data_IF_750739289571
#
_entry.id   IF_750739289571
#
_cell.length_a   1.000
_cell.length_b   1.000
_cell.length_c   1.000
_cell.angle_alpha   90.00
_cell.angle_beta   90.00
_cell.angle_gamma   90.00
#
_symmetry.space_group_name_H-M   'P 1'
#
loop_
_entity.id
_entity.type
_entity.pdbx_description
1 polymer ?
#
# COMPACT_ATOMS: atom_id res chain seq x y z
N UNK A 1 10.15 -3.71 -2.97
CA UNK A 1 10.61 -1.89 -2.44
C UNK A 1 8.87 -2.30 -1.91
N UNK A 2 7.62 -1.59 -3.10
CA UNK A 2 6.78 -1.22 -2.78
C UNK A 2 5.77 -2.88 -1.82
N UNK A 3 6.25 -3.82 -2.23
CA UNK A 3 5.10 -4.92 -1.87
C UNK A 3 5.76 -5.04 -0.01
N UNK A 4 7.27 -5.09 -0.32
CA UNK A 4 8.00 -5.40 1.34
C UNK A 4 8.14 -3.90 2.27
N UNK A 5 7.51 -2.77 1.39
CA UNK A 5 6.78 -1.57 2.19
C UNK A 5 5.61 -2.30 3.05
N UNK A 6 4.99 -3.04 2.41
CA UNK A 6 3.25 -3.45 2.58
C UNK A 6 3.64 -4.15 3.60
N UNK A 7 4.55 -5.39 3.24
CA UNK A 7 4.85 -6.77 4.72
C UNK A 7 5.45 -6.14 5.38
N UNK A 8 6.11 -4.61 5.50
CA UNK A 8 6.37 -4.20 6.90
C UNK A 8 5.11 -3.44 7.18
N UNK A 9 4.01 -2.72 6.79
CA UNK A 9 3.19 -1.72 7.30
C UNK A 9 2.44 -3.00 8.15
N UNK A 10 2.14 -4.50 6.83
CA UNK A 10 0.72 -5.05 7.60
C UNK A 10 1.62 -6.06 8.91
N UNK A 11 2.76 -6.51 8.96
CA UNK A 11 3.35 -6.91 10.18
C UNK A 11 3.20 -6.35 11.35
N UNK A 12 2.82 -4.57 11.59
CA UNK A 12 3.00 -3.93 12.29
C UNK A 12 1.68 -3.58 12.64
N UNK A 13 0.34 -4.69 12.08
CA UNK A 13 -1.11 -4.86 12.19
C UNK A 13 -1.70 -3.14 11.97
N UNK A 14 -0.92 -2.82 10.72
CA UNK A 14 -2.03 -1.47 9.98
C UNK A 14 -2.01 -1.99 8.69
N UNK A 15 -3.24 -0.90 8.13
CA UNK A 15 -3.67 -0.89 6.61
C UNK A 15 -2.73 0.30 5.81
N UNK A 16 -2.05 0.53 5.01
CA UNK A 16 -2.32 1.80 4.48
C UNK A 16 -3.28 2.68 4.02
N UNK A 17 -4.72 2.13 3.35
CA UNK A 17 -5.77 2.07 3.06
C UNK A 17 -5.34 3.50 1.92
N UNK A 18 -4.46 3.71 0.71
CA UNK A 18 -4.08 4.61 0.01
C UNK A 18 -3.15 4.57 -0.90
N UNK A 19 -2.85 3.21 -1.27
CA UNK A 19 -1.51 2.88 -2.06
C UNK A 19 -1.95 3.09 -3.61
N UNK A 20 -1.21 4.23 -3.85
CA UNK A 20 -1.68 4.61 -5.17
C UNK A 20 -0.17 5.54 -5.83
N UNK A 21 0.29 5.95 -6.99
CA UNK A 21 1.49 6.53 -7.89
C UNK A 21 2.04 7.69 -6.86
N UNK A 22 0.42 8.34 -6.58
CA UNK A 22 1.11 9.46 -5.71
C UNK A 22 1.65 9.58 -4.22
N UNK A 23 1.86 8.42 -3.80
CA UNK A 23 2.11 8.15 -2.58
C UNK A 23 3.26 6.77 -2.62
N UNK A 24 4.24 7.02 -3.60
CA UNK A 24 5.44 6.17 -4.10
C UNK A 24 6.50 7.14 -4.40
N UNK A 25 7.57 7.37 -3.48
CA UNK A 25 8.69 7.98 -3.58
C UNK A 25 9.62 7.40 -4.28
N UNK A 26 10.29 7.84 -5.42
CA UNK A 26 11.07 7.21 -6.05
C UNK A 26 12.65 8.08 -5.60
N UNK A 27 13.98 7.57 -5.35
CA UNK A 27 14.87 7.67 -5.27
C UNK A 27 16.55 7.17 -6.04
N UNK A 28 16.61 8.11 -6.57
CA UNK A 28 18.24 7.87 -6.91
C UNK A 28 18.94 7.02 -5.93
N UNK A 29 19.41 5.32 -6.28
CA UNK A 29 19.86 4.38 -6.04
C UNK A 29 21.40 4.96 -5.38
N UNK A 30 22.05 4.97 -4.47
CA UNK A 30 23.53 4.89 -4.24
C UNK A 30 24.48 3.97 -4.20
N UNK A 31 23.95 2.84 -4.90
CA UNK A 31 24.72 1.75 -4.86
C UNK A 31 25.44 1.48 -6.42
N UNK A 32 26.34 1.06 -6.63
CA UNK A 32 27.58 0.62 -7.84
C UNK A 32 27.12 0.21 -9.28
N UNK A 33 25.58 0.16 -9.45
CA UNK A 33 24.40 0.42 -10.40
C UNK A 33 23.99 1.77 -11.25
N UNK A 34 25.18 2.54 -11.76
CA UNK A 34 24.31 3.25 -12.39
C UNK A 34 22.89 2.72 -12.90
N UNK A 35 22.40 3.50 -12.69
CA UNK A 35 20.44 3.97 -13.45
C UNK A 35 19.52 2.83 -12.26
N UNK A 36 20.12 2.35 -10.89
CA UNK A 36 19.16 2.13 -10.26
C UNK A 36 18.43 2.59 -9.11
N UNK A 37 17.05 2.96 -8.65
CA UNK A 37 16.27 3.25 -7.96
C UNK A 37 15.75 3.22 -6.71
N UNK A 38 15.66 3.71 -5.39
CA UNK A 38 14.97 3.35 -4.61
C UNK A 38 13.12 3.52 -4.55
N UNK A 39 12.19 2.49 -3.95
CA UNK A 39 11.34 2.89 -3.80
C UNK A 39 10.82 3.25 -2.41
N UNK A 40 10.12 4.06 -1.97
CA UNK A 40 9.61 3.96 -0.54
C UNK A 40 7.97 4.17 -0.47
N UNK A 41 7.11 4.15 0.41
CA UNK A 41 5.69 4.11 0.38
C UNK A 41 5.58 5.59 1.42
N UNK A 42 4.77 6.25 1.31
CA UNK A 42 4.97 7.85 2.03
C UNK A 42 3.24 8.01 2.19
N UNK A 43 2.64 8.90 3.02
CA UNK A 43 1.41 9.31 3.75
C UNK A 43 0.38 8.67 4.15
N UNK A 44 0.71 8.41 5.37
CA UNK A 44 -0.03 7.31 6.29
C UNK A 44 -1.24 8.11 6.60
N UNK A 45 -1.65 9.35 6.40
CA UNK A 45 -2.67 10.11 6.76
C UNK A 45 -4.56 9.62 6.48
N UNK A 46 -4.18 8.18 5.92
CA UNK A 46 -5.08 7.56 5.70
C UNK A 46 -5.23 6.07 6.51
N UNK A 47 -4.20 5.65 6.88
CA UNK A 47 -3.85 4.59 7.35
C UNK A 47 -4.58 3.92 8.86
N UNK A 48 -5.13 2.77 8.86
CA UNK A 48 -5.88 2.54 10.01
C UNK A 48 -5.26 0.90 10.22
N UNK A 49 -6.09 0.65 11.80
CA UNK A 49 -5.59 -0.44 12.50
C UNK A 49 -6.50 -1.36 11.45
N UNK A 50 -5.62 -2.80 11.53
CA UNK A 50 -6.23 -3.98 10.84
C UNK A 50 -7.80 -4.30 11.96
N UNK A 51 -8.90 -3.93 11.10
CA UNK A 51 -10.49 -4.26 11.50
C UNK A 51 -11.15 -3.03 12.12
N UNK A 52 -10.06 -1.76 11.58
CA UNK A 52 -11.08 -0.16 11.89
C UNK A 52 -11.60 0.15 10.93
N UNK A 53 -12.79 0.55 11.43
CA UNK A 53 -14.23 1.28 9.93
C UNK A 53 -13.86 3.17 10.71
N UNK A 54 -13.79 3.37 9.92
CA UNK A 54 -13.43 5.37 10.03
C UNK A 54 -14.75 5.63 9.70
N UNK A 55 -14.43 6.76 10.79
CA UNK A 55 -15.93 7.26 10.84
C UNK A 55 -16.41 8.05 9.51
N UNK A 56 -15.37 8.63 8.85
CA UNK A 56 -16.12 9.12 7.47
C UNK A 56 -16.81 8.18 6.40
N UNK A 57 -16.16 7.08 6.70
CA UNK A 57 -16.78 5.99 5.93
C UNK A 57 -18.49 5.92 6.00
N UNK A 58 -19.22 6.55 6.63
CA UNK A 58 -20.37 5.96 7.64
C UNK A 58 -21.20 7.69 6.88
N UNK A 59 -20.53 8.74 6.82
CA UNK A 59 -20.87 9.84 6.43
C UNK A 59 -20.58 11.01 5.45
N UNK A 60 -19.72 10.80 4.30
CA UNK A 60 -19.47 11.43 3.60
C UNK A 60 -19.31 11.15 1.99
N UNK A 61 -18.10 9.46 1.96
CA UNK A 61 -18.49 8.44 0.74
C UNK A 61 -17.96 7.43 1.05
N UNK A 62 -18.90 6.25 0.94
CA UNK A 62 -19.06 5.06 1.93
C UNK A 62 -17.72 4.07 1.42
N UNK A 63 -16.39 4.38 0.98
CA UNK A 63 -15.26 4.07 0.95
C UNK A 63 -13.83 4.63 1.49
N UNK A 64 -13.20 3.48 1.53
CA UNK A 64 -11.73 3.43 2.24
C UNK A 64 -10.82 4.22 0.43
N UNK A 65 -9.79 4.85 1.12
CA UNK A 65 -9.10 5.31 0.10
C UNK A 65 -9.32 6.55 -0.58
N UNK A 66 -8.23 6.79 -2.01
CA UNK A 66 -8.91 6.88 -3.26
C UNK A 66 -9.88 6.31 -3.93
N UNK A 67 -10.64 6.54 -4.52
CA UNK A 67 -12.39 6.00 -5.32
C UNK A 67 -11.46 5.11 -6.49
N UNK A 68 -10.61 5.80 -6.91
CA UNK A 68 -10.01 4.97 -8.19
C UNK A 68 -9.06 4.06 -8.03
N UNK A 69 -8.62 3.47 -6.89
CA UNK A 69 -7.45 2.40 -6.73
C UNK A 69 -8.46 1.57 -4.90
N UNK A 70 -9.69 1.92 -5.21
CA UNK A 70 -10.73 1.11 -4.07
C UNK A 70 -10.84 0.18 -4.68
N UNK A 71 -11.17 -1.13 -3.44
CA UNK A 71 -11.57 -2.52 -3.75
C UNK A 71 -13.19 -2.39 -3.52
N UNK A 72 -13.61 -3.99 -4.02
CA UNK A 72 -15.23 -4.21 -3.69
C UNK A 72 -15.43 -4.07 -2.29
N UNK A 73 -14.59 -4.55 -1.36
CA UNK A 73 -14.81 -4.35 -0.16
C UNK A 73 -14.90 -3.13 0.43
N UNK A 74 -13.75 -2.21 0.16
CA UNK A 74 -14.25 -0.75 0.16
C UNK A 74 -15.32 -0.09 0.46
N UNK A 75 -15.93 -0.67 -0.11
CA UNK A 75 -17.69 -0.24 -0.63
C UNK A 75 -18.80 -0.29 0.10
N UNK A 76 -18.26 -2.01 0.41
CA UNK A 76 -19.26 -2.57 1.03
C UNK A 76 -19.57 -2.22 2.67
N UNK A 77 -18.56 -2.54 3.13
CA UNK A 77 -18.21 -2.75 4.63
C UNK A 77 -17.24 -1.26 5.35
N UNK A 78 -16.26 -1.01 4.41
CA UNK A 78 -15.48 -0.01 5.31
C UNK A 78 -14.25 -0.41 6.24
N UNK A 79 -14.18 -1.49 6.54
CA UNK A 79 -13.56 -2.64 6.95
C UNK A 79 -12.01 -2.28 6.39
N UNK A 80 -10.93 -1.55 7.23
CA UNK A 80 -9.70 -1.80 6.84
C UNK A 80 -9.09 -3.25 6.89
N UNK A 81 -8.72 -3.93 5.59
CA UNK A 81 -8.36 -5.30 5.69
C UNK A 81 -7.11 -5.42 4.81
N UNK A 82 -6.50 -6.27 5.19
CA UNK A 82 -4.58 -6.13 4.14
C UNK A 82 -5.06 -6.31 2.86
N UNK A 83 -6.17 -7.02 2.40
CA UNK A 83 -6.25 -7.03 1.16
C UNK A 83 -6.54 -6.08 0.06
N UNK A 84 -7.07 -4.84 0.89
CA UNK A 84 -7.40 -3.33 0.51
C UNK A 84 -6.19 -2.81 -0.13
N UNK A 85 -5.00 -2.97 0.16
CA UNK A 85 -4.05 -2.41 -0.14
C UNK A 85 -3.31 -3.52 -1.10
N UNK A 86 -3.94 -4.79 -1.63
CA UNK A 86 -3.45 -5.88 -2.61
C UNK A 86 -4.14 -5.45 -3.96
N UNK A 87 -5.39 -4.95 -3.35
CA UNK A 87 -5.89 -4.61 -4.83
C UNK A 87 -5.69 -3.53 -5.38
N UNK A 88 -5.72 -2.23 -4.57
CA UNK A 88 -4.75 -0.87 -4.71
C UNK A 88 -3.13 -1.40 -5.56
N UNK A 89 -2.21 -1.99 -5.14
CA UNK A 89 -1.19 -2.81 -6.28
C UNK A 89 -1.31 -3.02 -7.51
N UNK A 90 -2.73 -3.54 -7.26
CA UNK A 90 -2.81 -4.27 -8.77
C UNK A 90 -3.49 -2.93 -9.67
N UNK A 91 -4.05 -2.03 -9.10
CA UNK A 91 -4.32 -1.46 -10.25
C UNK A 91 -3.32 -0.08 -10.08
N UNK A 92 -2.01 0.34 -9.22
CA UNK A 92 -0.73 0.73 -9.73
C UNK A 92 -0.21 -0.07 -10.67
N UNK A 93 0.33 -1.72 -10.56
CA UNK A 93 0.77 -2.11 -11.59
C UNK A 93 0.36 -2.10 -12.32
N UNK A 94 -1.14 -1.87 -12.99
CA UNK A 94 -1.92 -1.79 -13.99
C UNK A 94 -1.57 -0.28 -14.20
N UNK A 95 -1.55 0.53 -14.11
CA UNK A 95 -1.71 2.10 -14.45
C UNK A 95 0.06 2.43 -14.59
N UNK A 96 1.28 1.36 -13.79
CA UNK A 96 2.61 1.75 -14.57
C UNK A 96 2.76 1.02 -15.83
N UNK A 97 2.07 -0.33 -16.07
CA UNK A 97 2.03 -0.68 -17.27
C UNK A 97 1.52 -0.16 -18.29
N UNK A 98 0.00 0.71 -18.29
CA UNK A 98 -0.73 1.30 -19.69
C UNK A 98 -0.30 2.30 -19.84
N UNK A 99 0.13 3.19 -18.69
CA UNK A 99 0.26 4.47 -18.41
C UNK A 99 -0.75 5.28 -18.39
N UNK A 100 -2.23 4.84 -18.50
CA UNK A 100 -3.42 4.58 -17.70
C UNK A 100 -3.82 4.46 -16.78
N UNK A 101 -5.25 5.62 -16.23
CA UNK A 101 -5.62 5.37 -14.92
C UNK A 101 -6.38 3.96 -14.81
N UNK A 102 -6.86 3.78 -13.62
CA UNK A 102 -7.47 2.41 -13.57
C UNK A 102 -9.22 3.18 -14.01
N UNK A 103 -9.93 2.57 -14.60
CA UNK A 103 -11.56 2.95 -14.83
C UNK A 103 -11.35 4.30 -15.55
N UNK A 104 -10.77 4.27 -16.20
CA UNK A 104 -10.32 6.02 -17.48
C UNK A 104 -11.48 5.93 -18.25
N UNK A 105 -12.23 7.18 -18.05
CA UNK A 105 -13.41 7.76 -18.61
C UNK A 105 -14.73 6.96 -17.75
N UNK A 106 -14.47 6.44 -16.77
CA UNK A 106 -15.97 6.34 -15.57
C UNK A 106 -15.83 7.12 -14.65
N UNK A 107 -17.18 7.37 -14.07
CA UNK A 107 -17.17 8.47 -13.08
C UNK A 107 -17.55 7.22 -11.70
N UNK A 108 -17.38 8.24 -10.75
CA UNK A 108 -17.01 7.28 -9.40
C UNK A 108 -18.72 6.42 -8.58
N UNK A 109 -19.58 6.72 -9.29
CA UNK A 109 -20.97 5.63 -9.17
C UNK A 109 -20.77 4.71 -9.77
N UNK A 110 -20.59 4.68 -11.10
CA UNK A 110 -20.58 3.55 -12.06
C UNK A 110 -19.13 2.76 -12.02
N UNK A 111 -18.24 3.29 -11.37
CA UNK A 111 -16.61 2.10 -10.87
C UNK A 111 -17.34 1.69 -9.50
N UNK A 112 -18.36 2.23 -8.53
CA UNK A 112 -18.51 1.88 -7.91
C UNK A 112 -19.89 0.52 -7.71
N UNK A 113 -20.38 1.26 -9.06
CA UNK A 113 -21.57 -0.25 -8.93
C UNK A 113 -20.51 -1.44 -10.13
N UNK A 114 -19.74 -1.12 -10.67
CA UNK A 114 -19.10 -2.26 -11.46
C UNK A 114 -18.52 -3.04 -10.48
N UNK A 115 -17.57 -2.49 -9.37
CA UNK A 115 -16.83 -3.29 -8.52
C UNK A 115 -18.11 -3.99 -7.40
N UNK A 116 -19.14 -3.73 -6.87
CA UNK A 116 -20.09 -4.54 -6.18
C UNK A 116 -20.61 -5.48 -7.38
N UNK A 117 -20.72 -5.64 -8.55
CA UNK A 117 -21.03 -6.58 -9.56
C UNK A 117 -20.07 -7.39 -9.51
N UNK A 118 -19.05 -6.98 -9.31
CA UNK A 118 -17.49 -8.23 -8.97
C UNK A 118 -16.88 -7.90 -10.69
N UNK A 119 -17.03 -6.71 -10.81
CA UNK A 119 -15.91 -6.41 -12.05
C UNK A 119 -14.80 -5.43 -11.39
N UNK A 120 -13.65 -6.35 -12.58
CA UNK A 120 -12.07 -5.22 -11.76
C UNK A 120 -12.12 -4.45 -13.25
N UNK A 121 -10.82 -3.47 -12.85
CA UNK A 121 -10.02 -2.85 -14.59
C UNK A 121 -9.99 -3.65 -14.71
N UNK A 122 -9.99 -3.11 -16.82
CA UNK A 122 -9.34 -3.92 -18.18
C UNK A 122 -8.38 -4.18 -17.68
N UNK A 123 -7.68 -5.43 -17.62
CA UNK A 123 -6.62 -5.74 -17.82
C UNK A 123 -5.89 -6.49 -19.55
N UNK A 124 -5.33 -5.26 -20.46
CA UNK A 124 -4.94 -5.58 -21.35
C UNK A 124 -4.50 -6.65 -22.07
N UNK A 125 -4.65 -7.20 -23.09
CA UNK A 125 -4.18 -8.55 -23.56
C UNK A 125 -2.73 -8.60 -24.38
N UNK A 126 -2.33 -7.28 -23.84
CA UNK A 126 -0.58 -6.89 -24.13
C UNK A 126 0.11 -7.76 -23.30
N UNK A 127 0.00 -7.63 -21.65
CA UNK A 127 0.43 -7.72 -20.77
C UNK A 127 1.21 -9.47 -20.66
N UNK A 128 2.16 -8.86 -20.40
CA UNK A 128 3.20 -10.84 -20.68
C UNK A 128 2.01 -11.58 -19.16
N UNK A 129 2.37 -12.76 -19.57
CA UNK A 129 1.15 -13.89 -18.80
C UNK A 129 1.59 -13.09 -17.13
N UNK A 130 2.85 -13.69 -17.01
CA UNK A 130 3.06 -13.55 -15.40
C UNK A 130 2.29 -12.06 -15.11
N UNK A 131 2.56 -11.12 -15.45
CA UNK A 131 2.00 -9.62 -15.40
C UNK A 131 0.37 -9.95 -15.10
N UNK A 132 -0.07 -10.71 -16.18
CA UNK A 132 -1.42 -11.00 -15.84
C UNK A 132 -2.13 -11.33 -14.80
N UNK A 133 -1.26 -12.62 -14.75
CA UNK A 133 -1.96 -13.14 -13.37
C UNK A 133 -1.25 -12.80 -12.20
N UNK A 134 -0.28 -11.83 -12.23
CA UNK A 134 -0.62 -10.64 -10.63
C UNK A 134 -1.21 -10.12 -10.83
N UNK A 135 -1.32 -9.47 -11.90
CA UNK A 135 -2.83 -8.33 -11.31
C UNK A 135 -4.06 -8.64 -11.49
N UNK A 136 -4.56 -10.06 -11.98
CA UNK A 136 -5.45 -10.76 -11.85
C UNK A 136 -5.46 -11.72 -10.38
N UNK A 137 -4.43 -11.88 -9.94
CA UNK A 137 -4.47 -12.52 -8.25
C UNK A 137 -5.03 -10.88 -7.23
N UNK A 138 -4.44 -9.92 -7.50
CA UNK A 138 -4.78 -8.96 -6.57
C UNK A 138 -6.29 -8.43 -6.93
N UNK A 139 -6.68 -8.72 -7.57
CA UNK A 139 -8.25 -8.15 -8.59
C UNK A 139 -9.29 -9.83 -8.15
N UNK A 140 -8.93 -10.86 -7.42
CA UNK A 140 -9.60 -11.89 -7.36
C UNK A 140 -10.75 -11.04 -6.46
N UNK A 141 -12.02 -11.60 -6.88
CA UNK A 141 -13.37 -11.25 -5.90
C UNK A 141 -13.33 -11.16 -4.44
N UNK A 142 -12.62 -12.38 -4.10
CA UNK A 142 -12.47 -12.77 -2.85
C UNK A 142 -11.31 -11.91 -2.20
N UNK A 143 -11.41 -11.29 -1.08
CA UNK A 143 -10.08 -10.75 -0.32
C UNK A 143 -9.80 -11.90 0.09
N UNK A 144 -9.56 -13.12 0.01
CA UNK A 144 -8.86 -14.49 1.10
C UNK A 144 -7.93 -14.97 0.05
N UNK A 145 -8.57 -14.67 -1.81
CA UNK A 145 -7.68 -14.96 -2.50
C UNK A 145 -6.75 -14.18 -3.18
N UNK A 146 -6.69 -13.09 -2.56
CA UNK A 146 -5.74 -12.23 -2.67
C UNK A 146 -4.51 -12.51 -2.41
N UNK A 147 -4.17 -13.35 -1.34
CA UNK A 147 -3.61 -13.59 -0.19
C UNK A 147 -2.35 -12.65 0.41
N UNK A 148 -1.82 -12.42 1.03
CA UNK A 148 -0.73 -11.32 1.68
C UNK A 148 0.18 -10.67 0.94
N UNK A 149 0.71 -9.60 1.26
CA UNK A 149 1.91 -8.76 0.41
C UNK A 149 3.42 -9.81 0.61
N UNK A 150 3.80 -10.90 1.04
CA UNK A 150 4.41 -11.54 1.74
C UNK A 150 4.22 -12.86 0.31
N UNK A 151 2.97 -13.22 0.39
CA UNK A 151 3.22 -14.02 -1.25
C UNK A 151 3.02 -13.68 -2.00
N UNK A 152 2.81 -12.20 -2.56
CA UNK A 152 2.93 -11.61 -3.35
C UNK A 152 3.92 -11.19 -4.25
N UNK A 153 5.13 -11.09 -2.75
CA UNK A 153 6.30 -10.47 -3.04
C UNK A 153 7.28 -12.28 -3.85
N UNK A 154 6.56 -13.44 -3.66
CA UNK A 154 7.16 -14.90 -4.24
C UNK A 154 6.30 -15.15 -5.58
N UNK A 155 5.29 -14.28 -6.15
CA UNK A 155 4.85 -14.16 -7.45
C UNK A 155 5.93 -13.87 -8.19
N UNK A 156 5.94 -15.31 -9.55
CA UNK A 156 6.60 -15.04 -10.83
C UNK A 156 6.72 -14.29 -11.93
N UNK A 157 6.00 -13.17 -11.03
CA UNK A 157 6.25 -11.57 -11.85
C UNK A 157 7.61 -10.72 -11.36
N UNK A 158 7.51 -11.24 -10.36
CA UNK A 158 8.87 -10.36 -9.87
C UNK A 158 9.72 -11.01 -9.70
N UNK A 159 10.83 -10.44 -10.03
CA UNK A 159 12.08 -10.68 -10.83
C UNK A 159 13.37 -11.56 -9.03
N UNK A 160 13.34 -12.69 -9.34
CA UNK A 160 14.35 -13.64 -7.91
C UNK A 160 15.09 -12.88 -7.94
N UNK A 161 15.40 -12.77 -6.75
CA UNK A 161 17.13 -12.67 -6.10
C UNK A 161 18.05 -13.44 -7.18
N UNK A 162 18.90 -12.87 -8.00
CA UNK A 162 19.91 -13.11 -8.72
C UNK A 162 21.21 -13.64 -7.74
N UNK A 163 21.41 -15.16 -7.35
CA UNK A 163 22.32 -15.65 -6.15
C UNK A 163 23.48 -15.17 -7.13
N UNK A 164 24.28 -14.28 -7.08
CA UNK A 164 25.71 -13.63 -8.12
C UNK A 164 26.77 -15.11 -7.50
N UNK A 165 26.69 -16.15 -9.07
CA UNK A 165 27.36 -17.34 -7.96
C UNK A 165 29.04 -16.77 -8.34
N UNK A 166 29.89 -15.94 -7.23
CA UNK A 166 30.97 -15.95 -7.01
C UNK A 166 31.83 -17.58 -7.40
N UNK A 167 32.16 -17.38 -8.56
CA UNK A 167 32.96 -18.79 -8.93
C UNK A 167 34.19 -18.83 -7.75
N UNK A 168 34.21 -19.73 -6.58
CA UNK A 168 35.46 -20.19 -5.94
C UNK A 168 34.97 -21.76 -5.61
N UNK A 169 36.11 -22.49 -5.68
CA UNK A 169 36.23 -23.59 -5.58
C UNK A 169 36.30 -24.50 -3.88
N UNK A 170 35.27 -25.10 -3.51
CA UNK A 170 35.31 -25.96 -2.19
C UNK A 170 35.68 -25.79 -0.96
N UNK A 171 34.51 -25.61 -0.34
CA UNK A 171 34.02 -26.60 0.95
C UNK A 171 33.09 -26.06 1.16
N UNK A 172 32.02 -28.00 1.24
CA UNK A 172 31.51 -27.91 2.64
C UNK A 172 29.68 -27.09 2.87
N UNK A 173 28.73 -26.95 2.21
CA UNK A 173 27.27 -26.87 2.98
C UNK A 173 27.27 -25.80 3.78
N UNK A 174 26.68 -24.67 3.71
CA UNK A 174 25.84 -24.22 5.22
C UNK A 174 25.77 -22.36 4.91
N UNK A 175 24.94 -22.44 3.64
CA UNK A 175 24.36 -20.64 2.80
C UNK A 175 23.36 -20.33 2.73
N UNK A 176 22.36 -21.86 2.60
CA UNK A 176 21.09 -21.63 1.92
C UNK A 176 19.97 -20.91 4.05
N UNK A 177 19.70 -19.70 3.99
CA UNK A 177 19.06 -19.16 4.71
C UNK A 177 19.60 -18.10 6.16
N UNK A 178 20.35 -17.45 5.87
CA UNK A 178 20.37 -16.18 6.82
C UNK A 178 19.45 -15.23 6.48
N UNK A 179 19.08 -14.70 5.17
CA UNK A 179 17.99 -13.91 5.28
C UNK A 179 16.45 -13.91 5.40
N UNK A 180 15.79 -15.21 4.95
CA UNK A 180 14.81 -15.70 4.82
C UNK A 180 14.76 -16.39 6.32
N UNK A 181 15.54 -17.06 6.78
CA UNK A 181 15.94 -17.81 8.67
C UNK A 181 15.75 -16.61 9.44
N UNK A 182 16.32 -14.82 8.88
CA UNK A 182 15.92 -14.23 9.89
C UNK A 182 14.83 -13.16 9.49
N UNK A 183 14.39 -13.61 8.98
CA UNK A 183 12.60 -13.08 8.07
C UNK A 183 11.69 -14.41 8.97
N UNK A 184 12.13 -15.86 9.09
CA UNK A 184 11.28 -16.62 9.55
C UNK A 184 11.65 -16.49 11.64
N UNK A 185 12.63 -15.89 11.84
CA UNK A 185 12.97 -15.86 13.40
C UNK A 185 12.01 -14.37 13.94
N UNK A 186 11.66 -13.52 12.58
CA UNK A 186 10.89 -12.69 13.65
C UNK A 186 9.46 -12.99 14.14
N UNK A 187 8.80 -14.35 13.65
CA UNK A 187 8.06 -14.73 13.80
C UNK A 187 7.85 -15.39 14.77
N UNK A 188 8.88 -15.97 15.72
CA UNK A 188 8.96 -16.86 16.85
C UNK A 188 8.99 -15.66 18.23
N UNK A 189 8.61 -14.74 17.94
CA UNK A 189 8.91 -14.04 19.90
C UNK A 189 7.35 -13.24 19.28
N UNK A 190 6.29 -14.38 19.92
CA UNK A 190 5.20 -13.75 20.44
C UNK A 190 5.46 -13.83 21.79
N UNK A 191 6.11 -12.86 22.33
CA UNK A 191 5.63 -11.96 23.73
C UNK A 191 4.08 -12.36 23.98
N UNK A 192 3.92 -13.83 24.83
CA UNK A 192 2.72 -14.37 25.74
C UNK A 192 2.66 -13.36 26.56
N UNK A 193 2.02 -12.10 26.58
CA UNK A 193 1.25 -11.42 27.45
C UNK A 193 -0.02 -12.10 27.90
N UNK A 194 0.58 -12.54 28.89
CA UNK A 194 -0.60 -13.23 29.85
C UNK A 194 -1.49 -11.54 31.00
N UNK A 195 -2.43 -11.45 30.34
CA UNK A 195 -3.30 -10.39 30.98
C UNK A 195 -4.41 -11.05 31.63
N UNK A 196 -4.16 -10.80 33.46
CA UNK A 196 -4.72 -11.13 34.29
C UNK A 196 -6.22 -10.82 34.55
N UNK A 197 -7.16 -11.62 34.62
CA UNK A 197 -8.46 -11.64 34.78
C UNK A 197 -8.62 -10.49 36.09
N UNK A 198 -9.25 -9.38 36.11
CA UNK A 198 -9.49 -8.60 36.60
C UNK A 198 -11.64 -8.06 37.07
N UNK A 199 -11.73 -9.03 37.74
CA UNK A 199 -13.31 -8.51 37.78
C UNK A 199 -14.03 -7.38 38.19
N UNK A 200 -14.19 -6.38 37.93
CA UNK A 200 -15.57 -5.48 38.78
C UNK A 200 -16.57 -5.37 37.68
N UNK A 201 -18.17 -5.17 38.15
CA UNK A 201 -19.46 -4.70 37.77
C UNK A 201 -19.08 -3.57 38.52
N UNK A 202 -20.03 -2.85 37.78
CA UNK A 202 -21.19 -1.59 38.23
C UNK A 202 -21.71 -0.64 37.15
N UNK A 203 -22.96 -0.92 36.89
CA UNK A 203 -23.94 0.26 36.16
C UNK A 203 -23.78 1.01 35.22
N UNK A 204 -24.81 0.57 34.40
CA UNK A 204 -25.64 0.90 33.32
C UNK A 204 -26.06 2.22 33.92
N UNK A 205 -26.09 3.43 33.32
CA UNK A 205 -27.22 4.70 33.22
C UNK A 205 -26.79 5.88 32.40
N UNK A 206 -27.36 6.14 31.75
CA UNK A 206 -28.53 7.28 31.38
C UNK A 206 -27.84 8.33 30.05
N UNK A 207 -27.25 8.22 28.46
CA UNK A 207 -27.46 9.36 28.25
C UNK A 207 -28.51 10.70 28.46
N UNK A 208 -27.34 11.60 28.08
CA UNK A 208 -28.36 13.10 27.90
C UNK A 208 -27.44 13.81 27.03
N UNK A 209 -28.02 14.12 25.71
CA UNK A 209 -27.10 14.91 24.43
C UNK A 209 -26.60 16.45 25.22
N UNK A 210 -25.44 16.45 24.87
CA UNK A 210 -24.93 17.67 24.82
C UNK A 210 -25.06 18.23 23.63
N UNK A 211 -25.05 19.57 23.95
CA UNK A 211 -25.52 20.76 22.60
C UNK A 211 -24.27 20.87 21.93
N UNK A 212 -24.19 21.24 20.73
CA UNK A 212 -23.44 21.88 19.80
C UNK A 212 -23.22 23.20 20.00
N UNK A 213 -22.03 23.55 20.09
CA UNK A 213 -22.02 25.13 19.90
C UNK A 213 -20.57 24.84 18.45
N UNK A 214 -21.79 26.29 17.67
CA UNK A 214 -20.84 26.16 16.40
C UNK A 214 -19.84 26.99 17.04
N UNK A 215 -18.33 27.48 15.98
CA UNK A 215 -17.90 28.58 16.34
C UNK A 215 -16.96 28.36 14.77
N UNK A 216 -17.74 29.24 14.25
CA UNK A 216 -17.66 29.84 12.97
C UNK A 216 -15.88 30.37 13.10
N UNK A 217 -14.92 30.15 12.28
CA UNK A 217 -13.75 30.82 11.88
C UNK A 217 -12.69 30.39 11.11
N UNK A 218 -13.58 31.39 9.95
CA UNK A 218 -12.23 31.89 9.22
C UNK A 218 -11.23 32.36 10.05
N UNK A 219 -9.62 32.26 9.96
CA UNK A 219 -8.76 32.90 10.24
C UNK A 219 -8.02 31.39 10.75
N UNK A 220 -6.93 30.27 9.51
CA UNK A 220 -5.70 29.88 9.80
C UNK A 220 -5.54 30.18 8.64
N UNK A 221 -4.79 31.47 8.29
CA UNK A 221 -4.14 31.77 7.37
C UNK A 221 -3.02 32.34 7.33
N UNK A 222 -2.51 33.03 8.62
CA UNK A 222 -1.51 33.29 8.96
C UNK A 222 -0.88 32.56 10.26
N UNK A 223 0.13 31.70 9.97
CA UNK A 223 1.30 31.52 11.11
C UNK A 223 1.85 30.00 10.18
N UNK A 224 2.17 30.29 9.02
CA UNK A 224 3.80 29.00 8.66
C UNK A 224 4.75 30.05 7.76
N UNK A 225 4.96 31.36 7.64
CA UNK A 225 5.96 32.01 7.31
C UNK A 225 6.85 32.70 8.23
N UNK A 226 7.13 32.32 9.51
CA UNK A 226 8.33 32.98 10.22
C UNK A 226 8.70 31.42 10.98
N UNK A 227 8.67 30.21 10.71
CA UNK A 227 9.93 29.28 11.32
C UNK A 227 10.76 28.68 10.30
N UNK A 228 10.07 28.46 9.04
CA UNK A 228 11.09 28.36 8.06
C UNK A 228 12.41 29.03 7.75
N UNK A 229 13.34 29.54 8.35
CA UNK A 229 14.61 30.88 8.13
C UNK A 229 15.57 29.06 8.08
N UNK A 230 15.88 28.74 7.42
CA UNK A 230 17.15 27.93 6.54
C UNK A 230 17.50 27.93 5.41
N UNK A 231 18.70 28.09 5.23
CA UNK A 231 19.27 28.72 3.60
C UNK A 231 19.20 27.82 2.49
N UNK A 232 19.59 28.31 1.53
CA UNK A 232 20.09 27.40 0.18
C UNK A 232 20.87 26.71 0.33
N UNK A 233 21.12 25.23 -0.36
CA UNK A 233 22.06 24.48 -1.35
C UNK A 233 21.47 22.92 -1.24
N UNK A 234 21.99 22.11 -2.47
CA UNK A 234 21.84 20.99 -2.42
C UNK A 234 19.97 20.85 -3.41
N UNK A 235 19.97 20.67 -4.16
CA UNK A 235 18.52 20.42 -5.27
C UNK A 235 18.91 18.90 -4.73
N UNK A 236 17.77 17.90 -4.31
CA UNK A 236 17.28 16.88 -4.17
C UNK A 236 16.35 17.42 -4.70
N UNK A 237 15.91 16.58 -6.49
CA UNK A 237 14.88 16.13 -7.10
C UNK A 237 14.34 14.83 -6.62
N UNK A 238 13.08 15.22 -5.96
CA UNK A 238 12.07 14.17 -5.46
C UNK A 238 10.82 14.35 -6.66
N UNK A 239 11.12 12.90 -7.05
CA UNK A 239 9.75 12.84 -8.16
C UNK A 239 8.47 11.83 -7.58
N UNK A 240 7.60 12.08 -7.69
CA UNK A 240 6.38 11.04 -7.86
C UNK A 240 6.32 10.37 -9.10
N UNK A 241 5.83 9.06 -8.86
CA UNK A 241 5.90 8.01 -9.95
C UNK A 241 5.06 9.01 -11.47
N UNK A 242 4.25 9.89 -10.66
CA UNK A 242 2.74 10.19 -11.86
C UNK A 242 3.63 11.38 -12.60
N UNK A 243 5.32 11.58 -11.95
CA UNK A 243 5.80 13.29 -12.37
C UNK A 243 6.80 12.65 -13.51
N UNK A 244 7.14 11.56 -13.87
CA UNK A 244 7.46 10.73 -15.00
C UNK A 244 6.78 10.37 -16.31
N UNK A 245 6.81 11.70 -16.87
CA UNK A 245 5.66 11.34 -18.00
C UNK A 245 6.49 11.38 -19.51
N UNK A 246 6.56 10.48 -20.63
CA UNK A 246 6.85 10.38 -21.75
C UNK A 246 8.51 10.02 -21.88
N UNK A 247 9.00 9.26 -21.51
CA UNK A 247 10.33 8.33 -22.65
C UNK A 247 10.32 6.98 -21.95
N UNK A 248 10.48 6.79 -20.62
CA UNK A 248 11.28 5.84 -20.01
C UNK A 248 10.43 4.84 -18.86
N UNK A 249 9.49 4.64 -19.70
CA UNK A 249 8.18 3.40 -19.00
C UNK A 249 9.12 2.17 -19.65
N UNK A 250 9.37 1.86 -20.44
CA UNK A 250 10.67 0.18 -20.37
C UNK A 250 11.29 -0.32 -19.59
N UNK A 251 12.06 0.46 -18.94
CA UNK A 251 13.30 0.04 -18.04
C UNK A 251 12.40 -0.57 -16.91
N UNK A 252 11.29 -0.22 -16.06
CA UNK A 252 10.87 -0.44 -14.66
C UNK A 252 10.20 -2.25 -14.18
N UNK A 253 11.05 -2.80 -15.69
CA UNK A 253 9.99 -4.13 -15.58
C UNK A 253 10.88 -5.45 -16.06
N UNK A 254 12.33 -4.84 -15.83
CA UNK A 254 12.91 -6.16 -16.28
C UNK A 254 14.14 -6.29 -15.66
N UNK A 255 14.84 -5.83 -14.61
CA UNK A 255 16.03 -5.77 -13.62
C UNK A 255 15.93 -6.28 -12.67
#
# INVERSE_FOLDING_TARGET
MVLEGLVSIHDHGYVHCDIKPDNILVFPSSTSRQDSYEVKICDFGNSLEIGEVPLCWEINFPWLGTAIYMSPESVRDGIAHVSLDLWSVGCLVLEMYTGVIPWEGLELDEIATRLLSGKSPEIPETLPCDAKDFIQTCFSRNPEERGSAHELLLHPFLPRPQVEEEDEKTTEEKTSNSFLSNLFKLRIRRRGSKKKLAKDDVAVSDMKPLKLRFWKTKTVKRTLTKVLGLKKSTDFFQFSVRSLRFSTYFIFMKV
#
